data_IF_048976484085
#
_entry.id   IF_048976484085
#
_cell.length_a   1.000
_cell.length_b   1.000
_cell.length_c   1.000
_cell.angle_alpha   90.00
_cell.angle_beta   90.00
_cell.angle_gamma   90.00
#
_symmetry.space_group_name_H-M   'P 1'
#
loop_
_entity.id
_entity.type
_entity.pdbx_description
1 polymer ?
#
# COMPACT_ATOMS: atom_id res chain seq x y z
N UNK A 1 -12.23 -17.54 -18.22
CA UNK A 1 -10.76 -17.04 -18.18
C UNK A 1 -10.82 -15.62 -17.81
N UNK A 2 -11.58 -14.56 -19.16
CA UNK A 2 -11.54 -12.88 -18.92
C UNK A 2 -11.71 -12.93 -17.36
N UNK A 3 -13.12 -13.47 -17.08
CA UNK A 3 -14.17 -12.96 -15.86
C UNK A 3 -12.95 -13.60 -14.81
N UNK A 4 -12.04 -14.12 -14.35
CA UNK A 4 -11.41 -14.59 -13.70
C UNK A 4 -10.42 -13.35 -13.82
N UNK A 5 -9.98 -12.76 -14.60
CA UNK A 5 -8.58 -12.23 -14.60
C UNK A 5 -9.38 -10.37 -14.11
N UNK A 6 -10.28 -10.53 -15.03
CA UNK A 6 -11.12 -9.74 -14.21
C UNK A 6 -11.49 -9.28 -12.08
N UNK A 7 -11.95 -10.14 -11.89
CA UNK A 7 -12.24 -10.69 -10.62
C UNK A 7 -10.83 -10.94 -10.05
N UNK A 8 -9.87 -10.71 -10.17
CA UNK A 8 -8.18 -10.55 -9.94
C UNK A 8 -8.00 -8.78 -9.88
N UNK A 9 -8.02 -8.23 -10.75
CA UNK A 9 -7.93 -6.87 -10.99
C UNK A 9 -8.44 -6.14 -10.43
N UNK A 10 -9.46 -6.58 -10.23
CA UNK A 10 -10.77 -5.92 -9.28
C UNK A 10 -10.60 -6.02 -7.40
N UNK A 11 -9.93 -7.20 -7.12
CA UNK A 11 -9.39 -7.42 -5.63
C UNK A 11 -8.10 -6.72 -5.68
N UNK A 12 -7.10 -6.60 -6.88
CA UNK A 12 -5.81 -5.54 -6.73
C UNK A 12 -5.77 -4.68 -6.78
N UNK A 13 -6.88 -3.80 -7.55
CA UNK A 13 -7.06 -2.20 -7.17
C UNK A 13 -7.79 -1.85 -6.52
N UNK A 14 -8.94 -2.72 -5.52
CA UNK A 14 -9.39 -2.45 -4.17
C UNK A 14 -7.96 -2.06 -2.89
N UNK A 15 -7.22 -3.49 -3.56
CA UNK A 15 -6.35 -3.32 -2.47
C UNK A 15 -5.15 -2.22 -2.41
N UNK A 16 -4.97 -2.02 -3.93
CA UNK A 16 -4.04 -0.64 -4.18
C UNK A 16 -4.69 0.22 -3.53
N UNK A 17 -6.01 1.04 -3.42
CA UNK A 17 -6.85 2.04 -3.05
C UNK A 17 -6.30 1.59 -1.50
N UNK A 18 -6.42 1.03 -0.26
CA UNK A 18 -5.85 0.93 1.08
C UNK A 18 -4.65 1.20 1.09
N UNK A 19 -3.92 1.10 0.00
CA UNK A 19 -2.36 0.80 0.24
C UNK A 19 -2.04 2.49 -0.18
N UNK A 20 -2.71 3.33 -0.89
CA UNK A 20 -2.97 4.26 -1.21
C UNK A 20 -3.26 5.19 -0.35
N UNK A 21 -4.31 4.63 0.61
CA UNK A 21 -4.76 5.57 1.83
C UNK A 21 -3.75 5.10 2.97
N UNK A 22 -3.21 4.04 3.00
CA UNK A 22 -1.58 4.18 4.31
C UNK A 22 -0.65 5.49 4.00
N UNK A 23 -0.16 5.16 2.28
CA UNK A 23 0.65 6.09 2.24
C UNK A 23 0.57 7.53 2.40
N UNK A 24 -0.83 8.14 2.64
CA UNK A 24 -1.48 9.75 2.70
C UNK A 24 -1.50 9.32 4.07
N UNK A 25 -2.19 8.58 4.68
CA UNK A 25 -1.60 8.47 6.27
C UNK A 25 -0.09 8.48 6.73
N UNK A 26 0.48 8.11 6.15
CA UNK A 26 1.94 7.56 6.43
C UNK A 26 2.74 9.28 6.20
N UNK A 27 2.38 9.86 5.25
CA UNK A 27 3.35 11.10 4.97
C UNK A 27 2.21 12.19 5.19
N UNK A 28 1.10 12.17 6.07
CA UNK A 28 0.65 13.28 6.76
C UNK A 28 1.31 12.93 8.28
N UNK A 29 1.80 11.59 8.78
CA UNK A 29 2.14 11.72 9.75
C UNK A 29 4.03 11.75 9.88
N UNK A 30 4.25 11.85 8.66
CA UNK A 30 6.03 12.29 8.51
C UNK A 30 6.27 13.47 8.23
N UNK A 31 5.10 14.41 7.74
CA UNK A 31 5.15 15.77 7.57
C UNK A 31 4.57 16.79 9.13
N UNK A 32 3.85 16.15 9.59
CA UNK A 32 3.57 16.28 10.50
C UNK A 32 4.26 16.11 12.04
N UNK A 33 5.38 16.38 12.33
CA UNK A 33 5.87 16.15 13.80
C UNK A 33 5.12 16.03 14.95
N UNK A 34 4.35 16.64 15.22
CA UNK A 34 3.05 16.95 16.20
C UNK A 34 1.86 16.63 16.16
N UNK A 35 1.60 15.66 15.21
CA UNK A 35 0.28 15.10 14.49
C UNK A 35 -0.21 14.30 15.85
N UNK A 36 -1.20 14.84 16.00
CA UNK A 36 -2.29 13.88 16.93
C UNK A 36 -3.52 13.42 16.82
N UNK A 37 -3.36 12.21 15.96
CA UNK A 37 -4.85 11.97 15.60
C UNK A 37 -5.73 11.91 16.72
N UNK A 38 -7.25 12.33 15.78
CA UNK A 38 -8.17 12.61 17.25
C UNK A 38 -8.58 10.76 16.96
N UNK A 39 -9.28 10.49 17.98
CA UNK A 39 -9.70 9.32 18.40
C UNK A 39 -10.22 8.52 17.30
N UNK A 40 -11.57 8.56 16.86
CA UNK A 40 -11.81 8.43 15.37
C UNK A 40 -11.32 7.99 14.33
N UNK A 41 -10.18 8.84 14.34
CA UNK A 41 -9.72 8.83 13.26
C UNK A 41 -8.40 7.36 12.90
N UNK A 42 -7.79 7.03 14.70
CA UNK A 42 -7.07 5.82 14.58
C UNK A 42 -7.93 4.82 14.60
N UNK A 43 -9.02 4.25 15.18
CA UNK A 43 -10.02 3.37 15.00
C UNK A 43 -10.23 3.07 13.50
N UNK A 44 -10.73 4.41 12.57
CA UNK A 44 -10.85 4.13 11.37
C UNK A 44 -9.48 3.54 10.41
N UNK A 45 -8.07 3.69 10.60
CA UNK A 45 -7.02 3.98 10.70
C UNK A 45 -6.40 2.53 10.84
N UNK A 46 -6.63 2.12 11.84
CA UNK A 46 -6.04 0.61 12.05
C UNK A 46 -6.23 -0.43 11.76
N UNK A 47 -7.81 -0.93 11.43
CA UNK A 47 -7.99 -1.94 9.49
C UNK A 47 -6.91 -1.83 8.77
N UNK A 48 -6.57 -0.86 8.51
CA UNK A 48 -6.06 -0.01 6.63
C UNK A 48 -4.90 -0.53 6.92
N UNK A 49 -4.29 -0.18 8.68
CA UNK A 49 -2.71 -0.72 9.05
C UNK A 49 -2.48 -2.29 9.10
N UNK A 50 -3.60 -2.95 9.46
CA UNK A 50 -3.76 -4.77 10.14
C UNK A 50 -3.48 -5.36 8.10
N UNK A 51 -4.53 -4.89 7.36
CA UNK A 51 -3.97 -5.27 6.29
C UNK A 51 -3.16 -5.37 5.21
N UNK A 52 -2.51 -4.22 5.58
CA UNK A 52 -1.28 -3.66 4.90
C UNK A 52 -0.25 -4.00 5.50
N UNK A 53 0.08 -4.20 6.72
CA UNK A 53 1.02 -4.22 7.40
C UNK A 53 1.51 -5.71 6.88
N UNK A 54 1.06 -7.03 6.56
CA UNK A 54 2.00 -8.31 6.58
C UNK A 54 2.79 -8.06 4.89
N UNK A 55 2.10 -7.41 3.79
CA UNK A 55 3.09 -7.81 2.94
C UNK A 55 3.73 -6.45 2.82
N UNK A 56 3.57 -5.38 3.44
CA UNK A 56 4.79 -4.58 3.24
C UNK A 56 5.90 -4.87 4.31
N UNK A 57 5.73 -5.71 5.53
CA UNK A 57 6.70 -6.42 6.20
C UNK A 57 7.58 -7.01 5.97
N UNK A 58 6.80 -8.24 4.76
CA UNK A 58 7.64 -8.77 4.18
C UNK A 58 8.56 -7.99 3.08
N UNK A 59 7.85 -7.17 1.87
CA UNK A 59 8.69 -6.63 1.60
C UNK A 59 10.26 -5.68 2.03
N UNK A 60 9.84 -5.17 3.54
CA UNK A 60 10.57 -4.22 4.33
C UNK A 60 12.06 -5.40 4.35
N UNK A 61 11.71 -6.56 4.16
CA UNK A 61 12.90 -7.75 4.47
C UNK A 61 13.74 -7.44 3.54
N UNK A 62 13.39 -6.80 2.01
CA UNK A 62 14.07 -7.07 0.91
C UNK A 62 14.57 -5.74 0.73
N UNK A 63 13.38 -4.70 0.65
CA UNK A 63 13.72 -2.84 0.36
C UNK A 63 13.44 -2.46 1.44
N UNK A 64 14.74 -1.68 2.68
CA UNK A 64 14.50 -1.08 3.54
C UNK A 64 13.85 0.58 3.62
N UNK A 65 13.24 0.60 4.33
CA UNK A 65 12.62 2.17 4.34
C UNK A 65 13.74 3.04 4.20
N UNK A 66 13.70 4.33 2.74
CA UNK A 66 15.05 5.46 3.08
C UNK A 66 14.45 6.71 3.85
N UNK A 67 15.40 6.73 4.50
CA UNK A 67 15.16 7.94 5.16
C UNK A 67 15.74 9.09 4.54
N UNK A 68 15.11 10.52 4.61
CA UNK A 68 15.82 11.36 3.66
C UNK A 68 14.89 12.91 4.34
N UNK A 69 16.41 13.39 5.00
CA UNK A 69 16.16 14.90 5.63
C UNK A 69 14.92 14.80 6.91
N UNK A 70 15.48 13.32 7.72
CA UNK A 70 14.49 13.51 8.82
C UNK A 70 13.27 12.80 8.84
N UNK A 71 12.82 12.75 7.43
CA UNK A 71 11.25 12.34 6.83
C UNK A 71 11.50 10.46 6.68
N UNK A 72 10.74 9.77 6.60
CA UNK A 72 11.02 8.03 6.17
C UNK A 72 10.16 8.01 5.45
N UNK A 73 10.57 7.45 4.24
CA UNK A 73 9.94 7.35 3.02
C UNK A 73 9.81 5.69 2.82
N UNK A 74 8.57 4.74 2.99
CA UNK A 74 8.38 3.91 2.99
C UNK A 74 8.71 3.14 1.72
N UNK A 75 9.82 2.70 0.74
CA UNK A 75 9.85 2.51 -0.39
C UNK A 75 9.36 1.02 -0.29
N UNK A 76 9.33 0.28 0.71
CA UNK A 76 8.30 -0.81 0.54
C UNK A 76 7.19 -1.22 0.19
N UNK A 77 6.28 0.11 0.79
CA UNK A 77 4.29 0.46 0.26
C UNK A 77 4.52 1.05 -1.74
N UNK A 78 5.26 1.57 -1.69
CA UNK A 78 5.34 2.02 -2.94
C UNK A 78 5.65 0.81 -4.33
N UNK A 79 7.01 0.07 -4.15
CA UNK A 79 6.84 -1.10 -4.58
C UNK A 79 5.65 -1.89 -4.59
N UNK A 80 5.34 -2.17 -3.11
CA UNK A 80 4.08 -3.23 -3.30
C UNK A 80 2.86 -2.17 -4.11
N UNK A 81 2.98 -1.07 -4.17
CA UNK A 81 1.65 -0.65 -5.02
C UNK A 81 2.17 -0.67 -6.64
N UNK A 82 3.02 -0.50 -7.12
CA UNK A 82 3.82 -0.96 -8.56
C UNK A 82 3.67 -2.20 -8.44
N UNK A 83 3.63 -3.35 -8.12
CA UNK A 83 3.09 -5.11 -8.29
C UNK A 83 2.02 -4.73 -8.57
N UNK A 84 1.16 -4.78 -7.40
CA UNK A 84 -0.75 -4.34 -7.50
C UNK A 84 -1.24 -3.94 -8.87
N UNK A 85 -0.51 -2.67 -9.66
CA UNK A 85 -0.55 -2.22 -10.49
C UNK A 85 -0.34 -2.72 -11.73
N UNK A 86 1.22 -4.10 -11.81
CA UNK A 86 1.84 -4.68 -12.62
C UNK A 86 1.05 -6.02 -12.91
N UNK A 87 0.78 -6.08 -11.72
CA UNK A 87 0.44 -8.19 -12.17
C UNK A 87 -1.21 -8.04 -12.91
N UNK A 88 -1.94 -7.35 -12.76
CA UNK A 88 -3.28 -7.88 -13.63
C UNK A 88 -3.01 -7.32 -15.50
N UNK A 89 -2.54 -6.53 -15.62
CA UNK A 89 -1.39 -6.69 -16.82
C UNK A 89 -0.51 -7.47 -17.25
N UNK A 90 0.11 -8.22 -16.71
CA UNK A 90 0.83 -9.49 -17.01
C UNK A 90 -0.34 -10.17 -17.18
N UNK A 91 -1.01 -10.97 -16.31
CA UNK A 91 -2.52 -11.77 -15.97
C UNK A 91 -2.81 -11.62 -17.75
N UNK A 92 -3.46 -10.54 -18.04
CA UNK A 92 -3.97 -10.08 -19.04
C UNK A 92 -3.54 -10.73 -20.48
N UNK A 93 -1.77 -10.45 -20.49
CA UNK A 93 -1.15 -11.00 -21.33
C UNK A 93 -1.17 -12.51 -21.68
N UNK A 94 -1.12 -13.04 -20.42
CA UNK A 94 -1.43 -14.60 -20.88
C UNK A 94 -2.71 -15.32 -21.51
N UNK A 95 -3.87 -14.28 -20.73
CA UNK A 95 -5.31 -14.82 -21.13
C UNK A 95 -5.51 -14.56 -23.07
N UNK A 96 -4.55 -13.32 -23.33
CA UNK A 96 -4.47 -13.09 -24.72
C UNK A 96 -4.40 -14.33 -25.96
#
# INVERSE_FOLDING_TARGET
>A
MLTFVYAVSWLCQIYALILLLRIVIEMTQSFSRNWRPQRWFSIAAEPIFVVTDPPVKLLRRIIPPLRLGGVALDLSVLVLFFILQFLPQLLYLFVR
#
